data_IF_512671950511
#
_entry.id   IF_512671950511
#
_cell.length_a   1.000
_cell.length_b   1.000
_cell.length_c   1.000
_cell.angle_alpha   90.00
_cell.angle_beta   90.00
_cell.angle_gamma   90.00
#
_symmetry.space_group_name_H-M   'P 1'
#
loop_
_entity.id
_entity.type
_entity.pdbx_description
1 polymer ?
#
# COMPACT_ATOMS: atom_id res chain seq x y z
N UNK A 1 -10.34 -43.84 -1.92
CA UNK A 1 -11.29 -42.68 -1.23
C UNK A 1 -10.86 -42.36 -0.37
N UNK A 2 -10.38 -42.89 0.86
CA UNK A 2 -10.08 -42.57 2.21
C UNK A 2 -9.01 -41.50 2.54
N UNK A 3 -7.97 -42.04 1.56
CA UNK A 3 -6.63 -40.78 1.28
C UNK A 3 -6.62 -39.78 0.83
N UNK A 4 -8.14 -39.95 -0.26
CA UNK A 4 -8.28 -38.60 -1.29
C UNK A 4 -8.98 -37.08 -0.40
N UNK A 5 -9.45 -38.39 1.21
CA UNK A 5 -10.13 -37.06 1.51
C UNK A 5 -9.49 -35.97 2.46
N UNK A 6 -8.40 -36.61 3.09
CA UNK A 6 -7.34 -36.41 4.16
C UNK A 6 -6.55 -35.14 3.31
N UNK A 7 -6.28 -35.16 2.16
CA UNK A 7 -5.30 -34.07 1.24
C UNK A 7 -6.66 -32.55 1.20
N UNK A 8 -7.74 -32.83 0.85
CA UNK A 8 -8.67 -31.93 0.64
C UNK A 8 -8.44 -31.18 1.90
N UNK A 9 -8.51 -31.61 3.52
CA UNK A 9 -8.82 -30.67 4.53
C UNK A 9 -7.09 -29.54 4.87
N UNK A 10 -6.22 -30.26 4.39
CA UNK A 10 -5.11 -29.24 4.77
C UNK A 10 -4.96 -27.97 3.67
N UNK A 11 -5.64 -27.87 2.60
CA UNK A 11 -5.59 -26.58 1.87
C UNK A 11 -6.12 -25.59 2.03
N UNK A 12 -7.33 -25.70 3.40
CA UNK A 12 -8.06 -24.71 3.87
C UNK A 12 -7.83 -23.32 4.33
N UNK A 13 -6.67 -23.58 5.17
CA UNK A 13 -6.26 -22.47 6.02
C UNK A 13 -5.45 -21.65 5.80
N UNK A 14 -4.89 -21.26 4.88
CA UNK A 14 -4.28 -19.95 4.54
C UNK A 14 -4.77 -18.37 4.36
N UNK A 15 -5.80 -18.48 5.08
CA UNK A 15 -6.48 -16.63 4.68
C UNK A 15 -5.57 -16.39 5.50
N UNK A 16 -4.76 -15.71 4.63
CA UNK A 16 -4.11 -14.40 5.02
C UNK A 16 -4.45 -13.52 5.36
N UNK A 17 -4.91 -12.83 6.74
CA UNK A 17 -4.81 -11.82 7.43
C UNK A 17 -4.56 -10.79 6.67
N UNK A 18 -5.82 -9.54 5.73
CA UNK A 18 -5.28 -9.20 5.49
C UNK A 18 -4.76 -7.50 6.61
N UNK A 19 -3.59 -7.51 6.86
CA UNK A 19 -3.06 -6.19 7.44
C UNK A 19 -3.53 -4.72 7.28
N UNK A 20 -4.50 -4.39 8.49
CA UNK A 20 -5.32 -2.99 7.70
C UNK A 20 -4.24 -1.86 7.61
N UNK A 21 -3.26 -1.96 6.71
CA UNK A 21 -2.15 -0.84 6.85
C UNK A 21 -2.62 0.48 6.99
N UNK A 22 -3.58 1.22 7.05
CA UNK A 22 -3.63 2.38 6.88
C UNK A 22 -5.49 2.54 7.76
N UNK A 23 -5.49 2.29 9.04
CA UNK A 23 -6.74 2.44 9.43
C UNK A 23 -7.33 3.81 9.86
N UNK A 24 -6.83 5.01 9.57
CA UNK A 24 -6.99 6.27 9.40
C UNK A 24 -7.49 6.48 8.08
N UNK A 25 -6.89 6.22 6.80
CA UNK A 25 -7.42 6.45 5.26
C UNK A 25 -8.20 5.15 4.84
N UNK A 26 -9.26 5.16 4.89
CA UNK A 26 -10.09 4.13 4.11
C UNK A 26 -10.18 4.93 2.68
N UNK A 27 -10.44 3.96 1.97
CA UNK A 27 -10.81 3.87 0.27
C UNK A 27 -11.86 5.10 0.00
N UNK A 28 -11.42 6.32 -0.71
CA UNK A 28 -12.25 7.05 -1.56
C UNK A 28 -11.99 8.41 -0.77
N UNK A 29 -10.37 8.17 0.55
CA UNK A 29 -10.47 9.42 1.11
C UNK A 29 -9.63 10.30 0.16
N UNK A 30 -10.17 11.75 -0.33
CA UNK A 30 -9.63 12.73 -0.91
C UNK A 30 -8.09 12.67 -0.41
N UNK A 31 -7.01 12.32 -1.51
CA UNK A 31 -5.55 12.92 -1.28
C UNK A 31 -5.10 14.14 -0.76
N UNK A 32 -4.57 14.08 0.28
CA UNK A 32 -4.21 15.79 0.68
C UNK A 32 -3.60 16.37 -0.17
N UNK A 33 -3.90 17.81 -0.48
CA UNK A 33 -2.85 18.62 -0.96
C UNK A 33 -1.54 19.00 -0.30
N UNK A 34 -0.17 19.10 -1.03
CA UNK A 34 0.76 19.09 -0.90
C UNK A 34 1.50 19.63 -2.15
N UNK A 35 2.80 20.06 -1.26
CA UNK A 35 3.49 20.91 -2.62
C UNK A 35 4.80 20.99 -1.80
N UNK A 36 6.39 20.55 -2.78
CA UNK A 36 7.15 20.47 -2.05
C UNK A 36 8.39 20.15 -3.15
N UNK A 37 9.84 20.87 -3.06
CA UNK A 37 10.94 20.32 -3.86
C UNK A 37 10.90 19.24 -3.70
N UNK A 38 11.82 18.62 -4.98
CA UNK A 38 12.15 17.22 -4.95
C UNK A 38 13.88 17.45 -4.69
N UNK A 39 14.58 16.48 -4.97
CA UNK A 39 16.15 16.04 -4.36
C UNK A 39 16.86 16.72 -5.51
N UNK A 40 16.01 17.46 -6.86
CA UNK A 40 16.56 18.16 -8.15
C UNK A 40 15.89 20.02 -7.46
N UNK A 41 15.51 20.20 -6.37
CA UNK A 41 14.91 21.39 -6.25
C UNK A 41 13.38 22.02 -6.88
N UNK A 42 13.69 21.04 -8.05
CA UNK A 42 12.13 21.19 -8.71
C UNK A 42 10.18 21.18 -7.65
N UNK A 43 9.66 21.94 -7.57
CA UNK A 43 8.37 22.21 -7.23
C UNK A 43 7.95 20.86 -7.52
N UNK A 44 7.20 20.03 -6.98
CA UNK A 44 6.21 18.63 -6.81
C UNK A 44 5.36 18.53 -6.11
N UNK A 45 3.96 18.45 -6.50
CA UNK A 45 2.24 18.36 -6.08
C UNK A 45 1.68 17.14 -6.66
N UNK A 46 0.62 17.07 -6.15
CA UNK A 46 -0.08 15.61 -6.91
C UNK A 46 -0.14 15.03 -8.03
N UNK A 47 -0.20 16.32 -8.52
CA UNK A 47 -0.75 16.50 -10.20
C UNK A 47 0.60 16.04 -10.93
N UNK A 48 1.59 16.62 -10.72
CA UNK A 48 2.91 16.41 -11.58
C UNK A 48 3.56 15.30 -10.96
N UNK A 49 2.85 14.37 -10.01
CA UNK A 49 3.41 12.98 -9.52
C UNK A 49 2.44 11.90 -9.97
N UNK A 50 1.80 12.05 -9.75
CA UNK A 50 0.49 11.11 -10.48
C UNK A 50 0.77 10.09 -11.61
N UNK A 51 0.73 9.19 -11.83
CA UNK A 51 0.38 8.11 -13.16
C UNK A 51 -0.32 7.94 -13.55
N UNK A 52 -0.53 7.13 -14.54
CA UNK A 52 -2.13 6.67 -14.94
C UNK A 52 -3.13 5.85 -14.27
N UNK A 53 -2.14 5.25 -13.30
CA UNK A 53 -2.57 4.19 -12.32
C UNK A 53 -2.50 5.49 -10.83
N UNK A 54 -2.11 6.16 -10.58
CA UNK A 54 -2.10 7.00 -9.67
C UNK A 54 -1.16 7.26 -8.74
N UNK A 55 -0.84 7.48 -7.37
CA UNK A 55 0.56 7.62 -6.85
C UNK A 55 0.53 7.14 -5.84
N UNK A 56 1.58 6.23 -5.80
CA UNK A 56 2.28 5.56 -3.97
C UNK A 56 3.04 6.60 -3.38
N UNK A 57 2.92 6.95 -2.15
CA UNK A 57 2.96 8.03 -1.37
C UNK A 57 3.61 7.46 -0.26
N UNK A 58 4.71 7.23 -0.05
CA UNK A 58 5.78 6.60 1.17
C UNK A 58 6.40 7.75 2.01
N UNK A 59 6.16 7.96 3.68
CA UNK A 59 6.58 8.63 4.50
C UNK A 59 7.53 7.28 4.84
N UNK A 60 9.19 7.92 4.39
CA UNK A 60 10.15 7.35 4.93
C UNK A 60 10.92 8.09 5.93
N UNK A 61 11.66 7.64 6.53
CA UNK A 61 12.89 8.67 7.70
C UNK A 61 14.11 7.62 7.73
N UNK A 62 15.28 7.86 7.68
CA UNK A 62 16.05 6.73 8.13
C UNK A 62 16.59 7.18 9.46
N UNK A 63 16.78 5.83 9.96
CA UNK A 63 16.95 5.85 11.91
C UNK A 63 17.99 6.42 11.93
N UNK A 64 18.94 7.04 11.31
CA UNK A 64 20.54 7.29 11.65
C UNK A 64 20.83 8.32 10.66
N UNK A 65 21.36 9.04 11.27
CA UNK A 65 21.91 10.55 10.37
C UNK A 65 23.50 10.48 10.49
#
# INVERSE_FOLDING_TARGET
MRTLIACVFSMLTAVAAADEWAVGLPVGTPFPSFEASDQTGVERDFDSLKGRNGLLFLFNRSSDW
#
